data_IF_861508166833
#
_entry.id   IF_861508166833
#
_cell.length_a   1.000
_cell.length_b   1.000
_cell.length_c   1.000
_cell.angle_alpha   90.00
_cell.angle_beta   90.00
_cell.angle_gamma   90.00
#
_symmetry.space_group_name_H-M   'P 1'
#
loop_
_entity.id
_entity.type
_entity.pdbx_description
1 polymer ?
#
# COMPACT_ATOMS: atom_id res chain seq x y z
N UNK A 1 -21.57 -2.97 34.74
CA UNK A 1 -20.22 -3.42 35.52
C UNK A 1 -20.04 -4.63 35.28
N UNK A 2 -18.99 -5.29 35.14
CA UNK A 2 -18.28 -6.44 35.55
C UNK A 2 -17.68 -6.72 36.45
N UNK A 3 -18.27 -8.20 37.31
CA UNK A 3 -17.74 -8.36 38.49
C UNK A 3 -15.91 -9.12 38.31
N UNK A 4 -15.39 -9.18 39.64
CA UNK A 4 -13.99 -9.45 39.57
C UNK A 4 -13.80 -10.59 38.68
N UNK A 5 -15.21 -11.68 39.18
CA UNK A 5 -14.69 -13.35 39.27
C UNK A 5 -14.78 -13.47 36.99
N UNK A 6 -15.90 -12.07 36.74
CA UNK A 6 -16.09 -12.29 35.22
C UNK A 6 -15.21 -11.32 34.21
N UNK A 7 -14.47 -10.25 34.98
CA UNK A 7 -13.41 -10.16 34.34
C UNK A 7 -11.87 -10.96 34.46
N UNK A 8 -11.50 -11.64 35.39
CA UNK A 8 -10.56 -12.61 35.36
C UNK A 8 -10.91 -13.90 33.93
N UNK A 9 -12.45 -14.39 34.28
CA UNK A 9 -12.93 -15.42 33.42
C UNK A 9 -12.56 -14.31 31.68
N UNK A 10 -13.20 -13.65 31.56
CA UNK A 10 -12.53 -12.43 30.37
C UNK A 10 -11.43 -12.33 30.25
N UNK A 11 -10.60 -12.08 30.72
CA UNK A 11 -9.04 -12.11 31.22
C UNK A 11 -8.16 -13.38 30.35
N UNK A 12 -8.65 -14.53 31.08
CA UNK A 12 -8.04 -15.92 30.45
C UNK A 12 -8.62 -16.20 29.13
N UNK A 13 -9.71 -15.42 28.72
CA UNK A 13 -10.75 -15.64 27.53
C UNK A 13 -10.01 -14.83 25.91
N UNK A 14 -9.18 -14.08 26.52
CA UNK A 14 -8.73 -12.43 26.08
C UNK A 14 -7.61 -12.14 25.87
N UNK A 15 -6.66 -13.08 26.87
CA UNK A 15 -5.52 -12.65 27.23
C UNK A 15 -4.71 -12.59 26.19
N UNK A 16 -4.30 -13.39 24.86
CA UNK A 16 -3.74 -13.60 23.55
C UNK A 16 -4.36 -12.57 22.04
N UNK A 17 -5.85 -11.85 23.09
CA UNK A 17 -6.05 -10.64 22.04
C UNK A 17 -6.31 -9.60 22.62
N UNK A 18 -5.52 -8.51 22.81
CA UNK A 18 -5.60 -7.35 23.19
C UNK A 18 -6.65 -6.69 22.65
N UNK A 19 -7.40 -6.71 21.56
CA UNK A 19 -8.45 -5.90 20.32
C UNK A 19 -9.50 -6.40 21.26
N UNK A 20 -9.87 -7.44 21.38
CA UNK A 20 -10.74 -7.80 22.04
C UNK A 20 -11.37 -7.90 23.72
N UNK A 21 -9.89 -7.39 24.24
CA UNK A 21 -9.86 -7.26 26.20
C UNK A 21 -10.49 -5.95 26.01
N UNK A 22 -9.62 -4.85 25.00
CA UNK A 22 -10.49 -3.91 25.25
C UNK A 22 -11.91 -3.32 24.50
N UNK A 23 -12.56 -4.21 23.37
CA UNK A 23 -13.15 -3.77 23.50
C UNK A 23 -14.54 -4.94 24.12
N UNK A 24 -14.13 -5.87 24.56
CA UNK A 24 -15.33 -6.87 25.90
C UNK A 24 -15.09 -6.12 27.34
N UNK A 25 -13.95 -6.21 28.04
CA UNK A 25 -13.58 -5.58 29.11
C UNK A 25 -13.38 -4.53 29.71
N UNK A 26 -12.94 -3.53 28.74
CA UNK A 26 -12.65 -2.25 28.99
C UNK A 26 -13.61 -0.84 28.45
N UNK A 27 -14.87 -1.77 27.75
CA UNK A 27 -15.68 -0.79 26.64
C UNK A 27 -15.31 0.16 25.60
N UNK A 28 -14.22 -0.06 25.31
CA UNK A 28 -13.36 0.76 24.54
C UNK A 28 -13.85 0.28 22.69
N UNK A 29 -14.05 1.02 21.53
CA UNK A 29 -14.12 1.35 20.50
C UNK A 29 -12.90 -0.15 19.89
N UNK A 30 -12.77 -1.03 20.37
CA UNK A 30 -11.82 -1.63 19.28
C UNK A 30 -11.98 -2.68 18.04
N UNK A 31 -11.74 -2.44 17.21
CA UNK A 31 -12.22 -3.45 15.90
C UNK A 31 -11.12 -4.55 16.28
N UNK A 32 -12.21 -5.51 16.50
CA UNK A 32 -11.79 -6.64 16.85
C UNK A 32 -11.97 -7.61 15.26
N UNK A 33 -10.56 -7.45 14.64
CA UNK A 33 -10.03 -8.36 13.13
C UNK A 33 -10.52 -9.82 13.20
N UNK A 34 -11.62 -10.10 12.05
CA UNK A 34 -11.74 -11.53 12.17
C UNK A 34 -10.44 -12.32 11.60
N UNK A 35 -9.12 -11.84 11.24
CA UNK A 35 -7.92 -12.19 10.84
C UNK A 35 -6.64 -11.64 11.32
N UNK A 36 -5.93 -11.49 10.31
CA UNK A 36 -4.81 -11.00 10.36
C UNK A 36 -4.79 -10.10 9.24
N UNK A 37 -4.59 -8.41 9.89
CA UNK A 37 -4.30 -7.05 8.58
C UNK A 37 -3.26 -7.03 7.87
N UNK A 38 -3.81 -7.06 6.58
CA UNK A 38 -2.74 -6.99 4.99
C UNK A 38 -1.54 -6.43 5.44
N UNK A 39 -1.75 -4.75 6.27
CA UNK A 39 -1.44 -3.63 6.39
C UNK A 39 -1.23 -3.12 7.63
N UNK A 40 -0.27 -3.76 8.38
CA UNK A 40 -0.14 -2.97 10.01
C UNK A 40 0.51 -2.60 10.26
N UNK A 41 0.78 -1.51 9.00
CA UNK A 41 1.33 -0.38 9.50
C UNK A 41 0.23 0.97 9.44
N UNK A 42 -0.89 0.56 9.10
CA UNK A 42 -2.06 1.35 8.88
C UNK A 42 -2.70 1.54 10.52
N UNK A 43 -2.69 2.97 10.70
CA UNK A 43 -3.13 3.27 11.68
C UNK A 43 -4.22 4.51 11.84
N UNK A 44 -5.67 4.54 12.32
CA UNK A 44 -6.93 5.02 11.80
C UNK A 44 -6.42 6.61 12.64
N UNK A 45 -5.71 6.77 14.07
CA UNK A 45 -5.45 7.92 13.95
C UNK A 45 -4.35 8.92 13.49
N UNK A 46 -3.87 7.92 12.50
CA UNK A 46 -2.74 8.92 11.87
C UNK A 46 -3.44 8.86 10.04
N UNK A 47 -3.30 8.12 9.40
CA UNK A 47 -4.18 7.87 8.34
C UNK A 47 -5.61 8.32 7.72
N UNK A 48 -6.46 8.69 8.38
CA UNK A 48 -7.71 8.68 8.58
C UNK A 48 -7.96 9.59 8.94
N UNK A 49 -8.86 10.44 8.27
CA UNK A 49 -9.74 11.96 8.82
C UNK A 49 -11.05 11.92 8.94
N UNK A 50 -11.60 12.61 9.75
CA UNK A 50 -12.86 12.27 9.88
C UNK A 50 -13.90 13.44 9.02
N UNK A 51 -13.27 14.56 8.16
CA UNK A 51 -13.37 15.03 7.67
C UNK A 51 -13.21 15.02 5.97
N UNK A 52 -14.29 15.56 4.83
CA UNK A 52 -14.27 15.33 3.73
C UNK A 52 -12.91 16.41 3.47
N UNK A 53 -11.48 16.11 2.41
CA UNK A 53 -10.72 16.48 2.75
C UNK A 53 -10.99 17.03 0.85
N UNK A 54 -10.37 18.03 0.88
CA UNK A 54 -10.58 19.12 -0.67
C UNK A 54 -10.12 18.19 -1.42
N UNK A 55 -10.05 18.96 -3.05
CA UNK A 55 -9.76 18.38 -4.18
C UNK A 55 -9.08 19.66 -4.61
N UNK A 56 -7.84 19.39 -4.70
CA UNK A 56 -6.88 20.31 -5.56
C UNK A 56 -7.48 20.67 -6.73
N UNK A 57 -7.54 21.59 -7.44
CA UNK A 57 -7.59 21.85 -9.23
C UNK A 57 -5.66 21.80 -9.94
N UNK A 58 -5.71 21.66 -10.53
CA UNK A 58 -4.32 21.42 -11.68
C UNK A 58 -3.80 20.39 -11.36
N UNK A 59 -3.72 19.73 -10.18
CA UNK A 59 -2.65 18.66 -9.85
C UNK A 59 -3.20 17.58 -10.47
N UNK A 60 -2.09 16.82 -10.96
CA UNK A 60 -3.03 15.99 -11.41
C UNK A 60 -3.41 14.37 -10.58
N UNK A 61 -3.91 13.51 -10.57
CA UNK A 61 -4.90 12.85 -9.99
C UNK A 61 -4.58 11.14 -10.13
N UNK A 62 -5.03 10.12 -9.70
CA UNK A 62 -5.00 8.83 -10.06
C UNK A 62 -5.90 8.15 -9.45
N UNK A 63 -6.85 7.22 -10.39
CA UNK A 63 -8.06 6.66 -9.82
C UNK A 63 -7.23 4.85 -10.00
N UNK A 64 -7.36 4.29 -8.91
CA UNK A 64 -6.56 3.01 -8.40
C UNK A 64 -7.74 2.12 -8.59
N UNK A 65 -7.49 1.01 -9.65
CA UNK A 65 -8.66 -0.08 -10.01
C UNK A 65 -8.42 -1.40 -9.23
N UNK A 66 -9.78 -2.19 -9.21
CA UNK A 66 -9.69 -3.37 -9.30
C UNK A 66 -10.98 -3.78 -9.75
N UNK A 67 -10.94 -4.01 -10.92
CA UNK A 67 -11.66 -4.36 -11.98
C UNK A 67 -12.55 -5.65 -12.22
N UNK A 68 -12.45 -6.46 -11.24
CA UNK A 68 -13.20 -8.04 -11.50
C UNK A 68 -15.15 -7.75 -11.14
N UNK A 69 -15.59 -8.96 -10.63
CA UNK A 69 -17.12 -9.07 -10.44
C UNK A 69 -17.70 -8.47 -9.57
N UNK A 70 -16.80 -7.85 -8.76
CA UNK A 70 -17.04 -6.31 -7.63
C UNK A 70 -16.33 -5.31 -8.00
N UNK A 71 -16.05 -4.46 -9.11
CA UNK A 71 -15.19 -3.33 -8.97
C UNK A 71 -14.95 -2.32 -8.46
N UNK A 72 -13.70 -1.93 -7.70
CA UNK A 72 -13.56 -1.07 -7.04
C UNK A 72 -12.56 0.33 -7.96
N UNK A 73 -12.89 1.35 -7.59
CA UNK A 73 -12.15 2.50 -8.10
C UNK A 73 -11.75 3.51 -6.75
N UNK A 74 -10.26 3.42 -6.45
CA UNK A 74 -9.86 4.66 -4.78
C UNK A 74 -9.54 6.04 -5.98
N UNK A 75 -10.04 6.80 -6.10
CA UNK A 75 -10.00 8.75 -6.29
C UNK A 75 -8.23 9.01 -5.43
N UNK A 76 -6.90 8.92 -5.69
CA UNK A 76 -6.06 9.50 -4.95
C UNK A 76 -5.44 10.97 -6.02
N UNK A 77 -4.86 11.62 -5.29
CA UNK A 77 -4.10 13.03 -5.79
C UNK A 77 -2.85 13.37 -4.35
N UNK A 78 -2.23 13.92 -5.04
CA UNK A 78 -0.92 14.67 -4.16
C UNK A 78 -1.69 15.64 -3.60
N UNK A 79 -1.38 15.87 -2.81
CA UNK A 79 -1.44 17.61 -2.56
C UNK A 79 -0.43 18.70 -2.32
N UNK A 80 0.02 19.85 -2.25
CA UNK A 80 1.08 20.60 -2.35
C UNK A 80 1.95 19.95 -1.71
N UNK A 81 1.79 19.54 -0.83
CA UNK A 81 3.20 18.98 0.61
C UNK A 81 3.40 17.66 0.27
N UNK A 82 3.07 16.99 -0.44
CA UNK A 82 3.36 16.15 -1.51
C UNK A 82 2.82 14.55 -0.46
N UNK A 83 1.79 14.96 0.10
CA UNK A 83 0.94 13.73 0.60
C UNK A 83 0.25 13.49 -0.30
N UNK A 84 0.01 12.02 -0.12
CA UNK A 84 -1.13 11.32 -1.27
C UNK A 84 -2.50 11.18 -0.75
N UNK A 85 -3.48 11.94 -0.70
CA UNK A 85 -4.93 11.67 -0.32
C UNK A 85 -6.01 10.93 -1.20
N UNK A 86 -6.39 9.98 -0.69
CA UNK A 86 -7.33 8.95 -0.74
C UNK A 86 -8.74 9.90 -0.73
N UNK A 87 -9.36 10.36 -2.24
CA UNK A 87 -10.46 11.45 -2.06
C UNK A 87 -11.85 10.61 -1.35
N UNK A 88 -11.85 9.39 -2.25
CA UNK A 88 -13.15 8.87 -2.58
C UNK A 88 -12.97 7.25 -2.62
N UNK A 89 -13.66 6.39 -2.53
CA UNK A 89 -13.45 5.58 -2.67
C UNK A 89 -14.88 4.46 -3.17
N UNK A 90 -15.02 4.53 -4.22
CA UNK A 90 -16.20 3.55 -5.37
C UNK A 90 -16.12 2.02 -5.04
N UNK A 91 -17.14 0.91 -4.35
CA UNK A 91 -17.07 -0.16 -4.38
C UNK A 91 -18.78 -0.14 -4.54
N UNK A 92 -18.88 -1.33 -5.46
CA UNK A 92 -20.57 -2.20 -5.81
C UNK A 92 -20.40 -2.85 -6.29
N UNK A 93 -20.84 -3.75 -5.25
CA UNK A 93 -21.46 -5.13 -6.06
C UNK A 93 -22.57 -5.41 -7.23
N UNK A 94 -21.82 -6.40 -7.41
CA UNK A 94 -22.52 -7.07 -9.00
C UNK A 94 -22.43 -6.23 -9.96
N UNK A 95 -21.66 -5.15 -9.95
CA UNK A 95 -21.66 -4.18 -11.36
C UNK A 95 -20.19 -5.03 -12.02
N UNK A 96 -20.69 -4.44 -12.84
CA UNK A 96 -19.38 -4.35 -14.36
C UNK A 96 -18.42 -3.35 -13.90
N UNK A 97 -17.28 -3.12 -14.68
CA UNK A 97 -16.43 -1.66 -14.78
C UNK A 97 -16.93 -0.91 -15.49
N UNK A 98 -17.89 -1.09 -16.81
CA UNK A 98 -18.69 0.00 -17.41
C UNK A 98 -19.98 0.27 -16.75
N UNK A 99 -20.54 -0.03 -16.19
CA UNK A 99 -21.33 0.33 -15.55
C UNK A 99 -21.18 0.99 -14.08
N UNK A 100 -19.98 1.21 -13.09
CA UNK A 100 -19.31 1.12 -12.27
C UNK A 100 -18.94 2.79 -12.58
N UNK A 101 -18.44 2.97 -14.05
CA UNK A 101 -18.00 4.03 -14.22
C UNK A 101 -19.20 4.66 -15.10
N UNK A 102 -20.30 4.60 -15.95
CA UNK A 102 -21.53 5.37 -16.03
C UNK A 102 -22.16 5.87 -15.10
N UNK A 103 -22.37 4.87 -13.78
CA UNK A 103 -23.68 5.12 -12.82
C UNK A 103 -23.23 5.55 -11.81
N UNK A 104 -22.05 5.52 -11.11
CA UNK A 104 -21.16 5.90 -9.94
C UNK A 104 -19.99 6.92 -10.30
N UNK A 105 -19.19 6.82 -11.00
CA UNK A 105 -17.89 7.44 -11.49
C UNK A 105 -18.13 9.02 -11.96
N UNK A 106 -19.08 8.86 -13.14
CA UNK A 106 -18.91 9.96 -13.62
C UNK A 106 -19.73 10.79 -13.22
N UNK A 107 -20.92 10.60 -12.90
CA UNK A 107 -21.88 11.50 -11.53
C UNK A 107 -21.41 11.94 -10.44
N UNK A 108 -19.69 10.98 -9.83
CA UNK A 108 -18.93 11.62 -8.94
C UNK A 108 -18.01 12.64 -9.46
N UNK A 109 -17.64 12.27 -10.49
CA UNK A 109 -16.58 13.27 -10.98
C UNK A 109 -17.06 14.89 -11.79
N UNK A 110 -18.39 14.64 -11.66
CA UNK A 110 -19.22 15.80 -12.19
C UNK A 110 -19.81 16.79 -10.94
N UNK A 111 -19.51 16.19 -10.07
CA UNK A 111 -19.64 16.79 -8.36
C UNK A 111 -19.10 18.13 -8.63
N UNK A 112 -19.56 18.85 -7.57
CA UNK A 112 -18.88 20.23 -6.98
C UNK A 112 -17.01 20.18 -6.28
N UNK A 113 -16.75 18.59 -5.92
CA UNK A 113 -15.84 18.64 -5.59
C UNK A 113 -14.78 18.48 -6.94
N UNK A 114 -14.87 17.93 -8.08
CA UNK A 114 -14.24 17.22 -9.24
C UNK A 114 -14.32 18.23 -10.27
N UNK A 115 -15.46 18.76 -10.77
CA UNK A 115 -16.07 19.16 -11.43
C UNK A 115 -15.27 20.80 -11.82
N UNK A 116 -14.86 21.00 -12.86
CA UNK A 116 -14.02 22.39 -13.38
C UNK A 116 -12.33 22.64 -12.82
N UNK A 117 -11.63 21.16 -12.22
CA UNK A 117 -10.73 21.18 -11.42
C UNK A 117 -9.40 21.15 -12.82
N UNK A 118 -9.92 20.94 -13.52
CA UNK A 118 -8.47 20.91 -15.08
C UNK A 118 -7.58 19.64 -14.52
N UNK A 119 -8.10 18.54 -14.06
CA UNK A 119 -7.07 17.62 -13.54
C UNK A 119 -6.34 16.55 -14.73
N UNK A 120 -5.38 16.27 -15.10
CA UNK A 120 -4.74 14.92 -15.25
C UNK A 120 -4.92 13.91 -15.25
N UNK A 121 -5.83 13.25 -15.40
CA UNK A 121 -6.28 11.64 -14.77
C UNK A 121 -5.31 10.12 -15.29
N UNK A 122 -4.68 9.44 -14.51
CA UNK A 122 -4.16 8.21 -14.58
C UNK A 122 -4.78 7.14 -13.65
N UNK A 123 -4.75 6.19 -14.75
CA UNK A 123 -5.98 4.64 -14.28
C UNK A 123 -4.85 3.98 -14.64
N UNK A 124 -4.42 3.09 -13.30
CA UNK A 124 -3.60 2.12 -12.88
C UNK A 124 -4.26 0.72 -12.00
N UNK A 125 -3.96 -0.17 -12.16
CA UNK A 125 -4.98 -1.66 -11.42
C UNK A 125 -4.56 -2.68 -11.71
N UNK A 126 -5.37 -3.65 -11.72
CA UNK A 126 -5.19 -4.93 -11.61
C UNK A 126 -5.53 -4.83 -13.32
N UNK A 127 -3.71 -5.76 -13.38
CA UNK A 127 -3.25 -6.43 -14.73
C UNK A 127 -4.30 -7.42 -15.40
N UNK A 128 -5.02 -7.99 -14.70
CA UNK A 128 -6.19 -8.87 -14.97
C UNK A 128 -7.44 -8.32 -16.05
N UNK A 129 -7.24 -6.84 -15.88
CA UNK A 129 -8.36 -6.03 -16.26
C UNK A 129 -7.85 -6.07 -18.11
N UNK A 130 -6.98 -6.35 -18.32
CA UNK A 130 -6.75 -6.59 -20.00
C UNK A 130 -6.74 -7.55 -20.84
N UNK A 131 -7.66 -9.07 -19.58
CA UNK A 131 -7.46 -10.10 -19.80
C UNK A 131 -8.93 -9.96 -21.06
N UNK A 132 -8.64 -10.14 -22.26
CA UNK A 132 -10.14 -10.27 -22.89
C UNK A 132 -12.12 -10.64 -22.61
N UNK A 133 -12.43 -10.05 -22.78
CA UNK A 133 -13.90 -11.07 -22.04
C UNK A 133 -14.07 -11.42 -23.49
N UNK A 134 -14.66 -12.64 -22.53
CA UNK A 134 -15.31 -13.79 -23.08
C UNK A 134 -16.34 -13.67 -24.44
N UNK A 135 -17.17 -12.79 -24.08
CA UNK A 135 -18.46 -12.47 -24.46
C UNK A 135 -18.21 -11.69 -25.94
N UNK A 136 -16.86 -10.20 -25.45
CA UNK A 136 -16.62 -9.50 -26.48
C UNK A 136 -15.41 -9.52 -27.26
N UNK A 137 -15.36 -10.15 -28.71
CA UNK A 137 -14.17 -10.00 -29.26
C UNK A 137 -13.18 -8.70 -29.28
N UNK A 138 -11.85 -8.97 -28.37
CA UNK A 138 -11.55 -7.52 -28.10
C UNK A 138 -11.50 -6.61 -27.38
N UNK A 139 -12.23 -6.67 -26.82
CA UNK A 139 -13.08 -6.24 -25.42
C UNK A 139 -12.36 -6.63 -24.14
N UNK A 140 -12.15 -5.90 -23.10
CA UNK A 140 -11.24 -6.33 -21.75
C UNK A 140 -12.09 -4.80 -20.93
N UNK A 141 -12.18 -5.11 -19.37
CA UNK A 141 -12.18 -3.98 -18.38
C UNK A 141 -11.57 -2.83 -18.72
N UNK A 142 -10.17 -3.12 -19.05
CA UNK A 142 -9.43 -2.19 -19.22
C UNK A 142 -9.51 -1.43 -20.55
N UNK A 143 -10.14 -1.94 -21.59
CA UNK A 143 -10.30 -1.17 -22.95
C UNK A 143 -11.67 -0.01 -22.69
N UNK A 144 -12.43 -0.64 -22.08
CA UNK A 144 -14.09 -0.17 -21.76
C UNK A 144 -13.46 0.87 -20.74
N UNK A 145 -12.90 0.88 -19.82
CA UNK A 145 -12.15 2.08 -19.20
C UNK A 145 -11.40 3.22 -19.73
N UNK A 146 -10.56 2.64 -20.98
CA UNK A 146 -10.14 3.33 -21.68
C UNK A 146 -10.87 4.51 -23.06
N UNK A 147 -11.45 3.77 -23.47
CA UNK A 147 -12.73 4.53 -23.94
C UNK A 147 -13.89 5.14 -23.20
N UNK A 148 -14.22 4.94 -22.34
CA UNK A 148 -15.35 5.58 -22.07
C UNK A 148 -14.70 6.94 -20.93
N UNK A 149 -13.21 6.74 -20.33
CA UNK A 149 -12.43 7.89 -20.04
C UNK A 149 -11.72 8.98 -20.73
N UNK A 150 -11.29 8.28 -21.86
CA UNK A 150 -10.24 9.00 -22.45
C UNK A 150 -9.21 9.16 -21.79
N UNK A 151 -8.76 7.82 -21.20
CA UNK A 151 -7.18 7.48 -20.78
C UNK A 151 -6.71 6.46 -21.23
N UNK A 152 -5.42 6.37 -20.87
CA UNK A 152 -4.38 5.04 -21.21
C UNK A 152 -4.86 3.95 -19.58
N UNK A 153 -4.95 3.09 -19.88
CA UNK A 153 -4.95 1.92 -18.53
C UNK A 153 -3.36 1.87 -18.31
N UNK A 154 -2.63 1.62 -17.10
CA UNK A 154 -1.43 0.89 -16.39
C UNK A 154 -1.69 0.14 -15.77
N UNK A 155 -0.85 -1.30 -15.91
CA UNK A 155 -1.63 -2.18 -15.29
C UNK A 155 0.09 -1.87 -14.07
N UNK A 156 -0.84 -2.52 -12.85
CA UNK A 156 -0.06 -3.10 -11.58
C UNK A 156 0.98 -4.11 -11.72
N UNK A 157 1.20 -4.35 -10.02
CA UNK A 157 2.27 -5.84 -10.43
C UNK A 157 1.50 -7.41 -10.24
N UNK A 158 1.19 -8.02 -10.86
CA UNK A 158 1.08 -9.17 -10.57
C UNK A 158 0.68 -10.00 -9.24
N UNK A 159 2.26 -9.82 -8.77
CA UNK A 159 2.49 -10.43 -7.96
C UNK A 159 2.37 -10.13 -6.13
N UNK A 160 1.65 -10.82 -5.58
CA UNK A 160 1.27 -10.59 -4.06
C UNK A 160 2.15 -9.57 -3.38
N UNK A 161 3.26 -9.82 -3.48
CA UNK A 161 4.30 -9.11 -2.66
C UNK A 161 4.80 -8.12 -3.37
N UNK A 162 4.85 -8.01 -4.31
CA UNK A 162 5.45 -6.57 -5.05
C UNK A 162 4.45 -5.49 -5.10
N UNK A 163 3.02 -6.01 -4.76
CA UNK A 163 1.47 -4.44 -4.29
C UNK A 163 1.86 -4.45 -2.87
N UNK A 164 2.07 -5.77 -1.51
CA UNK A 164 1.63 -5.63 -0.46
C UNK A 164 2.98 -4.53 0.57
N UNK A 165 4.07 -4.63 -0.07
CA UNK A 165 5.32 -4.81 0.23
C UNK A 165 5.43 -3.37 0.08
N UNK A 166 5.29 -2.43 -1.23
CA UNK A 166 5.07 -1.26 -1.63
C UNK A 166 4.12 -0.12 -0.51
N UNK A 167 2.62 -1.04 -0.45
CA UNK A 167 1.91 -0.22 0.39
C UNK A 167 2.14 -0.04 1.72
N UNK A 168 2.52 -1.11 2.36
CA UNK A 168 3.39 -1.26 3.99
C UNK A 168 3.92 -0.37 4.01
N UNK A 169 4.62 -0.10 3.44
CA UNK A 169 6.56 0.67 2.97
C UNK A 169 5.81 1.96 3.15
N UNK A 170 4.93 2.41 2.21
CA UNK A 170 4.49 3.90 1.74
C UNK A 170 3.31 4.04 2.58
N UNK A 171 2.79 3.65 3.88
CA UNK A 171 2.06 3.62 5.26
C UNK A 171 2.61 3.69 5.85
N UNK A 172 3.54 3.14 6.23
CA UNK A 172 5.16 3.08 7.55
C UNK A 172 5.57 5.07 7.33
N UNK A 173 5.65 5.37 5.97
CA UNK A 173 6.12 6.77 5.61
C UNK A 173 5.55 8.14 6.45
N UNK A 174 6.64 8.58 6.57
CA UNK A 174 5.91 10.13 6.92
C UNK A 174 6.69 11.32 6.14
N UNK A 175 5.97 12.34 5.85
CA UNK A 175 6.76 14.09 5.10
C UNK A 175 6.95 14.79 6.42
N UNK A 176 7.87 15.74 5.81
CA UNK A 176 7.99 17.16 6.53
C UNK A 176 7.10 17.41 7.53
N UNK A 177 6.67 17.84 8.63
CA UNK A 177 6.24 18.21 9.80
C UNK A 177 5.80 16.91 10.30
N UNK A 178 6.22 15.36 9.84
CA UNK A 178 6.00 14.40 10.73
C UNK A 178 3.91 14.20 10.46
N UNK A 179 3.81 13.72 9.02
CA UNK A 179 2.37 14.39 8.53
C UNK A 179 2.47 12.47 8.20
N UNK A 180 1.71 11.73 7.98
CA UNK A 180 1.94 10.50 7.18
C UNK A 180 1.57 10.80 5.81
N UNK A 181 2.35 10.29 5.16
CA UNK A 181 2.51 10.18 3.35
C UNK A 181 1.57 9.81 2.74
N UNK A 182 0.79 8.92 2.90
CA UNK A 182 -0.71 8.21 2.62
C UNK A 182 -1.90 9.17 3.48
N UNK A 183 -3.41 9.85 3.23
CA UNK A 183 -3.88 10.40 3.96
C UNK A 183 -5.56 9.98 3.49
N UNK A 184 -6.23 9.62 4.67
CA UNK A 184 -7.69 8.43 3.66
C UNK A 184 -8.57 9.93 3.81
N UNK A 185 -9.29 10.62 3.15
CA UNK A 185 -10.86 11.46 3.36
C UNK A 185 -12.00 10.71 3.95
N UNK A 186 -12.68 11.33 4.41
CA UNK A 186 -13.70 10.62 5.42
C UNK A 186 -14.88 10.00 4.19
N UNK A 187 -14.96 10.64 3.09
CA UNK A 187 -15.33 10.05 1.87
C UNK A 187 -14.86 9.23 1.02
N UNK A 188 -13.76 8.71 1.27
CA UNK A 188 -13.27 6.94 1.01
C UNK A 188 -13.47 5.95 2.29
N UNK A 189 -14.47 6.26 3.09
CA UNK A 189 -14.50 5.11 3.83
C UNK A 189 -14.48 3.94 3.48
N UNK A 190 -14.65 3.18 2.54
CA UNK A 190 -14.43 1.69 1.79
C UNK A 190 -13.52 1.60 1.89
N UNK A 191 -12.60 1.73 1.80
CA UNK A 191 -10.85 1.98 1.52
C UNK A 191 -10.26 2.45 3.44
N UNK A 192 -11.20 2.88 3.89
CA UNK A 192 -10.33 2.97 5.82
C UNK A 192 -10.90 1.48 6.24
N UNK A 193 -12.25 1.27 5.78
CA UNK A 193 -12.82 0.17 6.13
C UNK A 193 -11.38 -0.94 6.29
N UNK A 194 -11.64 -1.48 5.08
CA UNK A 194 -10.42 -2.25 4.53
C UNK A 194 -9.29 -2.21 5.24
N UNK A 195 -8.29 -1.17 4.79
CA UNK A 195 -7.15 -1.00 5.68
C UNK A 195 -6.86 -1.13 7.74
N UNK A 196 -8.33 -0.39 7.66
CA UNK A 196 -8.27 -0.92 9.44
C UNK A 196 -8.36 -2.45 9.53
N UNK A 197 -8.78 -3.43 8.84
CA UNK A 197 -9.02 -4.93 9.26
C UNK A 197 -10.04 -5.71 8.40
N UNK A 198 -10.98 -4.78 7.56
CA UNK A 198 -12.17 -5.50 6.73
C UNK A 198 -11.20 -6.15 5.58
N UNK A 199 -9.57 -6.01 5.36
CA UNK A 199 -9.02 -6.78 4.52
C UNK A 199 -7.77 -7.62 5.18
N UNK A 200 -7.73 -9.01 5.32
CA UNK A 200 -7.24 -9.81 6.41
C UNK A 200 -7.11 -11.02 6.09
N UNK A 201 -5.99 -11.48 6.36
CA UNK A 201 -5.18 -13.13 6.12
C UNK A 201 -6.30 -13.90 6.98
N UNK A 202 -6.37 -14.70 6.79
CA UNK A 202 -7.11 -16.05 7.01
C UNK A 202 -6.29 -16.35 8.28
N UNK A 203 -6.88 -17.05 9.61
CA UNK A 203 -5.79 -16.99 10.42
C UNK A 203 -6.12 -18.59 11.06
N UNK A 204 -5.14 -19.45 11.20
CA UNK A 204 -5.79 -20.75 12.06
C UNK A 204 -5.91 -20.65 13.68
N UNK A 205 -6.27 -21.43 14.61
CA UNK A 205 -6.66 -21.42 15.91
C UNK A 205 -5.45 -20.66 16.64
N UNK A 206 -4.52 -20.90 16.48
CA UNK A 206 -3.43 -20.80 16.81
C UNK A 206 -2.46 -19.00 16.95
N UNK A 207 -3.95 -18.58 15.98
CA UNK A 207 -3.42 -17.16 15.25
C UNK A 207 -2.56 -17.19 14.65
N UNK A 208 -2.08 -17.97 13.76
CA UNK A 208 -0.92 -18.04 12.60
C UNK A 208 -1.59 -17.68 11.39
N UNK A 209 -0.85 -17.08 10.33
CA UNK A 209 -1.72 -17.07 9.03
C UNK A 209 -1.57 -17.76 8.74
N UNK A 210 -2.80 -18.42 7.74
CA UNK A 210 -2.77 -19.16 6.74
C UNK A 210 -3.04 -18.99 5.10
N UNK A 211 -2.15 -19.20 4.52
CA UNK A 211 -2.01 -19.17 2.72
C UNK A 211 -0.92 -17.65 2.83
N UNK A 212 -1.36 -17.42 1.28
CA UNK A 212 -0.08 -16.22 1.16
C UNK A 212 -0.80 -15.01 0.45
N UNK A 213 -2.56 -15.08 0.40
CA UNK A 213 -3.00 -14.08 -0.01
C UNK A 213 -4.24 -13.49 0.73
N UNK A 214 -5.11 -12.57 0.94
CA UNK A 214 -5.94 -11.99 1.93
C UNK A 214 -7.55 -13.10 2.10
N UNK A 215 -8.37 -13.16 2.52
CA UNK A 215 -9.56 -13.51 2.32
C UNK A 215 -10.44 -12.87 1.40
N UNK A 216 -10.91 -13.39 0.48
CA UNK A 216 -12.17 -12.87 -0.70
C UNK A 216 -13.19 -12.46 0.23
N UNK A 217 -13.23 -10.88 0.33
CA UNK A 217 -14.47 -10.24 0.76
C UNK A 217 -14.93 -8.92 -0.19
N UNK A 218 -15.49 -8.25 0.43
CA UNK A 218 -15.81 -6.79 -0.02
C UNK A 218 -14.13 -5.71 0.05
N UNK A 219 -13.63 -6.13 1.01
CA UNK A 219 -12.51 -5.02 1.02
C UNK A 219 -11.64 -5.47 0.67
N UNK A 220 -11.77 -6.48 0.30
CA UNK A 220 -10.38 -7.11 -0.33
C UNK A 220 -10.01 -6.54 -2.43
N UNK A 221 -11.48 -6.29 -2.45
CA UNK A 221 -11.66 -5.49 -3.87
C UNK A 221 -10.79 -3.85 -3.46
N UNK A 222 -11.08 -3.78 -2.31
CA UNK A 222 -10.57 -2.03 -2.45
C UNK A 222 -9.47 -2.00 -1.71
N UNK A 223 -8.65 -2.90 -1.10
CA UNK A 223 -7.94 -2.89 -0.62
C UNK A 223 -6.41 -3.15 -1.72
N UNK A 224 -6.95 -4.07 -2.68
CA UNK A 224 -5.93 -4.76 -3.87
C UNK A 224 -6.10 -3.22 -5.12
N UNK A 225 -7.17 -2.83 -5.17
CA UNK A 225 -7.01 -1.38 -6.41
C UNK A 225 -6.22 0.00 -5.97
N UNK A 226 -6.20 -0.33 -4.21
CA UNK A 226 -5.16 0.80 -3.58
C UNK A 226 -3.75 -0.05 -3.48
N UNK A 227 -3.56 -1.08 -3.01
CA UNK A 227 -2.34 -2.00 -3.69
C UNK A 227 -2.08 -1.29 -5.03
N UNK A 228 -2.61 -1.76 -6.16
CA UNK A 228 -2.03 -1.50 -7.43
C UNK A 228 -1.64 -0.42 -7.61
N UNK A 229 -2.06 0.93 -7.35
CA UNK A 229 -1.92 1.95 -7.77
C UNK A 229 -0.81 2.63 -6.96
N UNK A 230 -0.71 2.06 -5.67
CA UNK A 230 0.67 2.45 -4.53
C UNK A 230 1.67 1.74 -4.87
N UNK A 231 1.56 0.78 -5.23
CA UNK A 231 2.83 -0.06 -6.06
C UNK A 231 3.41 0.37 -7.54
N UNK A 232 2.88 1.36 -8.28
CA UNK A 232 3.05 2.13 -9.59
C UNK A 232 3.92 3.24 -8.73
N UNK A 233 3.08 3.98 -7.93
CA UNK A 233 3.33 5.54 -7.14
C UNK A 233 4.30 5.44 -6.43
N UNK A 234 4.89 4.15 -5.36
CA UNK A 234 5.45 3.85 -4.68
C UNK A 234 6.28 2.89 -4.79
N UNK A 235 7.42 2.58 -5.74
CA UNK A 235 7.81 1.28 -5.96
C UNK A 235 8.29 0.92 -4.80
N UNK A 236 8.71 -0.41 -4.18
CA UNK A 236 9.57 -0.80 -3.32
C UNK A 236 9.44 -2.55 -3.35
N UNK A 237 10.89 -3.02 -2.60
CA UNK A 237 11.64 -3.58 -2.38
C UNK A 237 12.29 -4.48 -1.52
N UNK A 238 12.05 -5.09 -0.31
CA UNK A 238 12.51 -5.35 0.50
C UNK A 238 13.90 -5.80 0.32
N UNK A 239 14.04 -6.74 -0.74
CA UNK A 239 15.08 -7.15 -1.07
C UNK A 239 16.32 -6.20 -1.87
N UNK A 240 15.64 -5.18 -2.95
CA UNK A 240 16.32 -4.20 -3.72
C UNK A 240 16.82 -3.20 -2.43
N UNK A 241 15.91 -2.82 -1.35
CA UNK A 241 16.64 -2.15 0.16
C UNK A 241 17.59 -2.54 0.71
N UNK A 242 17.54 -4.00 1.37
CA UNK A 242 18.56 -4.78 2.18
C UNK A 242 20.10 -5.17 0.91
N UNK A 243 19.88 -4.86 0.00
CA UNK A 243 21.25 -5.16 -1.58
C UNK A 243 21.55 -3.21 -1.03
N UNK A 244 20.84 -2.19 -0.87
CA UNK A 244 21.04 -0.95 -1.08
C UNK A 244 21.92 -0.88 0.41
N UNK A 245 21.52 -0.77 1.76
CA UNK A 245 22.17 -0.70 2.41
C UNK A 245 23.17 -1.27 3.02
N UNK A 246 23.23 -2.78 2.22
CA UNK A 246 24.63 -3.41 1.89
C UNK A 246 25.83 -2.60 1.10
N UNK A 247 25.61 -2.37 0.18
CA UNK A 247 26.69 -1.26 -0.63
C UNK A 247 26.90 -0.44 -0.08
N UNK A 248 25.26 0.55 0.80
CA UNK A 248 25.94 1.76 1.51
C UNK A 248 26.32 1.23 3.00
N UNK A 249 27.25 0.25 3.42
CA UNK A 249 27.57 -0.33 4.46
C UNK A 249 29.36 -0.59 3.84
N UNK A 250 29.32 -1.21 2.94
CA UNK A 250 30.50 -1.92 2.39
C UNK A 250 31.05 -0.20 1.76
N UNK A 251 30.57 0.76 1.13
CA UNK A 251 31.26 1.88 1.14
C UNK A 251 31.50 3.05 2.00
N UNK A 252 30.92 2.89 3.08
CA UNK A 252 31.14 3.48 4.47
C UNK A 252 32.67 2.58 4.89
N UNK A 253 32.24 1.36 5.06
CA UNK A 253 33.36 0.53 5.66
C UNK A 253 34.91 0.93 4.92
N UNK A 254 34.87 0.73 3.71
CA UNK A 254 36.03 1.26 2.69
C UNK A 254 36.42 2.58 2.95
N UNK A 255 35.69 3.58 2.87
CA UNK A 255 36.04 5.32 3.43
C UNK A 255 37.07 5.14 4.40
N UNK A 256 36.01 4.47 5.65
CA UNK A 256 36.82 4.70 6.97
C UNK A 256 38.22 3.71 6.80
N UNK A 257 38.56 2.31 5.99
CA UNK A 257 39.51 1.78 5.66
C UNK A 257 40.90 3.06 5.40
N UNK A 258 40.03 3.86 3.86
CA UNK A 258 40.98 4.41 3.17
C UNK A 258 41.51 5.78 4.41
N UNK A 259 40.34 6.03 5.33
CA UNK A 259 41.01 7.33 5.96
C UNK A 259 41.99 6.80 7.19
N UNK A 260 41.58 5.67 7.93
CA UNK A 260 42.98 5.42 8.32
C UNK A 260 44.17 4.75 8.42
N UNK A 261 44.47 4.52 6.43
CA UNK A 261 45.78 4.81 6.00
C UNK A 261 46.01 6.22 5.50
N UNK A 262 46.67 7.09 6.78
CA UNK A 262 46.75 8.89 6.60
C UNK A 262 48.15 8.71 5.13
N UNK A 263 47.81 10.35 4.93
CA UNK A 263 48.94 10.59 4.14
C UNK A 263 50.48 10.74 5.00
N UNK A 264 51.03 9.40 5.11
CA UNK A 264 51.99 9.53 5.78
C UNK A 264 52.90 8.12 6.01
N UNK A 265 51.81 6.43 5.81
CA UNK A 265 53.19 5.74 5.42
C UNK A 265 53.44 5.27 4.06
N UNK A 266 54.17 6.11 3.41
CA UNK A 266 54.91 5.72 2.11
C UNK A 266 55.79 3.90 2.94
N UNK A 267 55.49 3.36 3.04
CA UNK A 267 56.05 1.57 2.93
C UNK A 267 56.36 1.50 2.32
N UNK A 268 58.26 1.68 2.24
CA UNK A 268 58.83 1.11 1.19
C UNK A 268 58.19 -0.52 1.00
N UNK A 269 57.42 -1.25 -0.39
CA UNK A 269 57.85 -2.64 -0.12
C UNK A 269 58.80 -2.48 -0.77
N UNK A 270 60.16 -3.16 -0.21
CA UNK A 270 61.36 -3.97 -1.02
C UNK A 270 60.45 -5.11 -1.50
N UNK A 271 60.86 -5.35 -2.70
CA UNK A 271 60.37 -6.84 -3.64
C UNK A 271 61.24 -7.61 -2.85
N UNK A 272 60.80 -8.80 -1.50
CA UNK A 272 61.65 -9.83 -1.21
C UNK A 272 61.31 -10.98 -2.51
N UNK A 273 62.57 -11.37 -3.28
CA UNK A 273 62.65 -12.59 -3.97
C UNK A 273 63.68 -11.99 -5.79
N UNK A 274 64.56 -11.34 -5.23
CA UNK A 274 65.83 -11.85 -6.17
C UNK A 274 66.45 -13.21 -5.78
N UNK A 275 66.40 -14.33 -6.32
CA UNK A 275 66.86 -15.59 -6.11
C UNK A 275 68.36 -15.34 -7.29
N UNK A 276 69.45 -15.15 -6.65
CA UNK A 276 71.18 -15.19 -7.18
C UNK A 276 71.00 -16.53 -7.67
N UNK A 277 71.10 -17.39 -8.46
CA UNK A 277 71.68 -18.08 -8.74
C UNK A 277 73.29 -18.52 -9.15
N UNK A 278 74.22 -18.67 -8.51
CA UNK A 278 75.39 -18.58 -8.36
C UNK A 278 75.76 -19.86 -9.40
N UNK A 279 76.76 -19.80 -10.71
CA UNK A 279 76.80 -20.83 -10.89
C UNK A 279 78.35 -20.77 -11.04
N UNK A 280 78.60 -22.34 -10.77
CA UNK A 280 80.17 -22.84 -10.81
C UNK A 280 79.73 -23.95 -12.01
#
# INVERSE_FOLDING_TARGET
YLTSLQRAANQAAFQNNPAKWARYVEGSIATVSKGIVVVPNYGEHFHYSQTILPFYPNLPAVRMWDGYQHPSCVITQYNPHGQLIAHDCIYYPGYGVKELIQDKLKPLLNSPKYRGKNTTWRDIGDPSMRTPDQSTVNMSAAKTLEAMLATRFEPGPTRWDNRIQPLNHALGKTISGGRPLIYISASAYPLHKALKGGWHYKKDNSGNRIGTEAVKNDSDHTGNAFAYGIAILHPYSVREEFQKNKEKADRITRMRRAASYGPGTTGIYAPRGANVRIMQ
#
